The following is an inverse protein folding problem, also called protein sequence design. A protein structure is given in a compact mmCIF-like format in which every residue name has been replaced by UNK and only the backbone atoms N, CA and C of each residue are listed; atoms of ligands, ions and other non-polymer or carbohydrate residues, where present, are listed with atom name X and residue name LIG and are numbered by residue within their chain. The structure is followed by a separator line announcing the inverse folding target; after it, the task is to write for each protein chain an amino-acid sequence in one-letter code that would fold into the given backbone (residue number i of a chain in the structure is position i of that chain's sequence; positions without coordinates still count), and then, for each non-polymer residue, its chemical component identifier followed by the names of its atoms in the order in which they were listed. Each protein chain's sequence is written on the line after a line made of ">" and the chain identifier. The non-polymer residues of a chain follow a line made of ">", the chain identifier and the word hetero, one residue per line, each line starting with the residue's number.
data_IF_664316564957
#
_entry.id   IF_664316564957
#
_cell.length_a   1.000
_cell.length_b   1.000
_cell.length_c   1.000
_cell.angle_alpha   90.00
_cell.angle_beta   90.00
_cell.angle_gamma   90.00
#
_symmetry.space_group_name_H-M   'P 1'
#
loop_
_entity.id
_entity.type
_entity.pdbx_description
1 polymer ?
#
# COMPACT_ATOMS: atom_id res chain seq x y z
N UNK A 1 -11.74 -3.99 10.78
CA UNK A 1 -9.81 -4.41 10.20
C UNK A 1 -8.97 -3.21 10.72
N UNK A 2 -8.05 -3.53 11.07
CA UNK A 2 -7.09 -2.53 10.77
C UNK A 2 -6.62 -1.40 9.28
N UNK A 3 -6.55 -0.30 9.38
CA UNK A 3 -6.18 0.37 8.48
C UNK A 3 -4.27 0.78 8.35
N UNK A 4 -4.10 0.60 6.74
CA UNK A 4 -2.52 0.35 7.01
C UNK A 4 -2.91 1.92 5.47
N UNK A 5 -1.64 2.11 5.78
CA UNK A 5 -1.11 3.17 4.49
C UNK A 5 0.20 2.65 3.84
N UNK A 6 0.21 2.61 2.73
CA UNK A 6 0.97 1.84 1.80
C UNK A 6 1.97 2.95 0.99
N UNK A 7 2.94 3.74 1.16
CA UNK A 7 3.88 4.82 0.57
C UNK A 7 5.15 4.03 -0.30
N UNK A 8 4.33 3.91 -1.47
CA UNK A 8 4.99 3.70 -2.49
C UNK A 8 5.88 4.43 -3.41
N UNK A 9 7.59 4.26 -3.62
CA UNK A 9 8.41 4.59 -4.47
C UNK A 9 8.68 3.51 -5.78
N UNK A 10 8.78 3.94 -6.83
CA UNK A 10 8.86 3.32 -7.96
C UNK A 10 10.60 2.87 -8.29
N UNK A 11 10.74 2.18 -8.44
CA UNK A 11 12.01 1.73 -9.23
C UNK A 11 12.32 2.35 -10.64
N UNK A 12 13.71 2.50 -11.01
CA UNK A 12 13.45 2.86 -12.45
C UNK A 12 12.94 1.78 -13.54
N UNK A 13 13.24 0.01 -12.86
CA UNK A 13 12.52 -0.87 -13.30
C UNK A 13 10.71 -0.79 -13.77
N UNK A 14 10.23 -0.33 -12.01
CA UNK A 14 8.87 -0.32 -12.17
C UNK A 14 8.33 1.08 -12.98
N UNK A 15 8.84 2.26 -12.75
CA UNK A 15 8.39 3.09 -14.32
C UNK A 15 8.79 2.75 -15.49
N UNK A 16 9.32 1.75 -15.92
CA UNK A 16 9.43 1.74 -17.36
C UNK A 16 8.27 0.23 -17.29
N UNK A 17 8.03 -0.44 -16.19
CA UNK A 17 6.84 -1.45 -16.34
C UNK A 17 5.54 -0.74 -16.49
N UNK A 18 5.40 0.14 -15.87
CA UNK A 18 3.83 1.25 -15.45
C UNK A 18 3.80 1.83 -17.45
N UNK A 19 4.87 2.14 -17.63
CA UNK A 19 4.70 3.09 -18.83
C UNK A 19 4.39 2.41 -19.68
N UNK A 20 4.82 0.40 -20.23
CA UNK A 20 5.32 -0.39 -21.06
C UNK A 20 3.59 -0.84 -21.35
N UNK A 21 3.00 -1.13 -19.54
CA UNK A 21 2.08 -2.16 -19.43
C UNK A 21 1.39 -1.02 -18.32
N UNK A 22 0.85 -0.13 -18.04
CA UNK A 22 -0.37 0.63 -17.36
C UNK A 22 -1.20 -0.43 -16.21
N UNK A 23 -2.04 -0.97 -17.25
CA UNK A 23 -2.71 -2.16 -16.65
C UNK A 23 -2.22 -3.00 -15.28
N UNK A 24 -0.91 -2.81 -15.47
CA UNK A 24 -0.06 -3.54 -14.51
C UNK A 24 -0.21 -3.05 -13.07
N UNK A 25 -0.73 -1.92 -12.85
CA UNK A 25 -1.27 -1.25 -11.58
C UNK A 25 -2.49 -2.13 -11.01
N UNK A 26 -3.65 -2.43 -12.04
CA UNK A 26 -4.69 -3.45 -11.38
C UNK A 26 -4.64 -4.67 -11.22
N UNK A 27 -3.39 -5.11 -11.90
CA UNK A 27 -2.84 -6.96 -11.29
C UNK A 27 -2.28 -6.71 -10.05
N UNK A 28 -1.96 -5.73 -9.64
CA UNK A 28 -1.20 -5.58 -8.48
C UNK A 28 -2.30 -5.17 -7.26
N UNK A 29 -3.02 -4.75 -7.15
CA UNK A 29 -4.32 -4.58 -6.31
C UNK A 29 -4.95 -5.88 -6.17
N UNK A 30 -5.50 -6.81 -7.47
CA UNK A 30 -5.91 -8.22 -7.35
C UNK A 30 -4.67 -9.13 -6.61
N UNK A 31 -3.48 -8.94 -6.78
CA UNK A 31 -2.61 -9.37 -5.93
C UNK A 31 -2.27 -8.84 -4.50
N UNK A 32 -3.02 -7.96 -4.48
CA UNK A 32 -3.04 -7.41 -2.81
C UNK A 32 -4.39 -7.96 -2.37
N UNK A 33 -5.04 -8.05 -3.11
CA UNK A 33 -6.49 -9.30 -2.41
C UNK A 33 -6.63 -9.83 -2.16
N UNK A 34 -5.97 -11.02 -2.99
CA UNK A 34 -5.57 -12.22 -2.60
C UNK A 34 -4.69 -12.76 -1.57
N UNK A 35 -3.92 -11.73 -1.40
CA UNK A 35 -3.02 -11.71 -0.08
C UNK A 35 -3.75 -11.75 0.89
N UNK A 36 -4.92 -11.13 0.81
CA UNK A 36 -5.91 -10.82 2.05
C UNK A 36 -6.33 -9.59 2.52
N UNK A 37 -5.79 -8.53 2.41
CA UNK A 37 -5.68 -6.88 1.95
C UNK A 37 -6.66 -6.44 1.12
N UNK A 38 -7.14 -5.14 1.83
CA UNK A 38 -8.51 -4.85 1.17
C UNK A 38 -7.90 -3.17 0.30
N UNK A 39 -7.84 -2.55 -0.73
CA UNK A 39 -7.68 -1.18 -1.38
C UNK A 39 -8.82 -1.06 -1.11
N UNK A 40 -8.97 0.39 -0.50
CA UNK A 40 -9.66 1.12 -0.60
C UNK A 40 -9.76 2.16 -1.03
N UNK A 41 -7.91 2.84 -0.88
CA UNK A 41 -8.21 4.14 -1.78
C UNK A 41 -6.88 3.96 -2.42
N UNK A 42 -6.62 4.50 -3.61
CA UNK A 42 -5.24 4.44 -4.38
C UNK A 42 -5.30 5.53 -5.47
N UNK A 43 -3.87 6.64 -4.37
CA UNK A 43 -3.87 7.74 -5.60
C UNK A 43 -2.54 7.53 -6.47
N UNK A 44 -2.15 8.34 -7.17
CA UNK A 44 -0.83 8.53 -7.62
C UNK A 44 -0.81 10.00 -7.46
N UNK A 45 0.78 10.00 -6.67
CA UNK A 45 1.18 11.58 -6.48
C UNK A 45 2.69 11.87 -6.86
N UNK A 46 2.95 12.72 -6.55
CA UNK A 46 4.36 13.70 -7.05
C UNK A 46 4.82 14.14 -6.10
N UNK A 47 5.92 13.86 -5.80
CA UNK A 47 7.14 13.90 -4.62
C UNK A 47 7.74 13.09 -4.42
N UNK A 48 7.83 12.76 -3.02
CA UNK A 48 8.59 11.86 -2.49
C UNK A 48 7.78 10.30 -3.00
N UNK A 49 7.04 9.80 -2.88
CA UNK A 49 6.29 9.10 -3.44
C UNK A 49 5.31 8.73 -4.69
N UNK A 50 5.70 8.02 -4.86
CA UNK A 50 4.41 8.17 -6.41
C UNK A 50 3.42 7.49 -6.28
N UNK A 51 2.89 6.84 -5.05
CA UNK A 51 1.53 5.96 -5.25
C UNK A 51 1.14 6.57 -3.84
N UNK A 52 -0.04 6.22 -2.73
CA UNK A 52 -0.41 6.35 -1.93
C UNK A 52 -1.43 5.48 -1.80
N UNK A 53 -1.64 4.35 -1.20
CA UNK A 53 -2.51 3.49 -1.27
C UNK A 53 -2.87 3.29 0.45
N UNK A 54 -4.67 3.58 0.52
CA UNK A 54 -4.94 2.91 2.25
C UNK A 54 -5.77 2.00 1.68
N UNK A 55 -5.72 1.07 2.87
CA UNK A 55 -5.06 -0.38 2.88
C UNK A 55 -6.00 -0.87 3.77
N UNK A 56 -6.73 -1.93 4.24
CA UNK A 56 -7.46 -2.80 5.34
C UNK A 56 -6.71 -4.34 5.52
N UNK A 57 -6.16 -4.40 6.25
CA UNK A 57 -6.07 -5.85 6.58
C UNK A 57 -6.41 -6.23 7.69
N UNK A 58 -6.60 -8.22 8.11
CA UNK A 58 -7.07 -8.73 9.75
C UNK A 58 -6.41 -8.28 10.66
N UNK A 59 -4.57 -7.82 10.22
CA UNK A 59 -3.49 -8.00 11.37
C UNK A 59 -2.57 -7.56 10.86
N UNK A 60 -0.91 -7.25 11.59
CA UNK A 60 0.04 -7.11 10.78
C UNK A 60 0.62 -7.65 10.28
N UNK A 61 0.91 -9.21 10.55
CA UNK A 61 1.25 -10.13 9.98
C UNK A 61 0.47 -9.86 8.03
N UNK A 62 -0.42 -9.93 8.02
CA UNK A 62 -0.81 -9.95 6.48
C UNK A 62 -0.38 -8.77 6.03
N UNK A 63 -0.12 -7.25 6.48
CA UNK A 63 0.03 -6.51 6.06
C UNK A 63 1.40 -6.51 5.56
N UNK A 64 2.51 -7.00 6.53
CA UNK A 64 4.01 -7.79 6.23
C UNK A 64 4.18 -8.19 5.11
N UNK A 65 2.93 -9.19 5.02
CA UNK A 65 3.51 -10.40 3.76
C UNK A 65 3.07 -9.85 2.65
N UNK A 66 1.89 -9.15 2.65
CA UNK A 66 1.68 -8.09 1.13
C UNK A 66 2.91 -7.43 0.85
N UNK A 67 3.24 -6.00 2.26
CA UNK A 67 4.61 -5.60 2.03
C UNK A 67 5.86 -6.00 1.29
N UNK A 68 6.19 -7.38 1.75
CA UNK A 68 7.45 -8.02 1.45
C UNK A 68 6.90 -8.62 -0.08
N UNK A 69 5.82 -9.56 -0.46
CA UNK A 69 5.51 -9.53 -2.00
C UNK A 69 5.55 -8.70 -2.56
N UNK A 70 5.30 -7.40 -2.46
CA UNK A 70 5.21 -6.37 -3.51
C UNK A 70 6.66 -5.67 -3.45
N UNK A 71 7.14 -5.98 -2.76
CA UNK A 71 8.87 -5.54 -2.87
C UNK A 71 9.45 -6.25 -3.35
N UNK A 72 9.26 -7.32 -3.22
CA UNK A 72 10.34 -8.66 -3.93
C UNK A 72 10.35 -8.61 -5.33
N UNK A 73 8.74 -7.78 -6.24
CA UNK A 73 9.41 -8.12 -7.19
C UNK A 73 10.32 -6.88 -8.08
N UNK A 74 11.21 -6.05 -7.33
CA UNK A 74 11.61 -5.31 -7.42
C UNK A 74 11.86 -4.09 -7.99
N UNK A 75 10.37 -3.65 -8.38
CA UNK A 75 9.36 -2.48 -9.39
C UNK A 75 8.77 -1.47 -8.07
N UNK A 76 8.80 -2.12 -6.65
CA UNK A 76 8.69 -0.75 -6.39
C UNK A 76 9.68 -0.88 -4.13
N UNK A 77 9.49 0.25 -3.95
CA UNK A 77 9.96 0.41 -2.33
C UNK A 77 8.69 0.78 -1.51
N UNK A 78 8.77 0.28 -0.83
CA UNK A 78 7.13 0.72 -0.11
C UNK A 78 7.58 0.33 1.46
N UNK A 79 6.93 2.10 2.09
CA UNK A 79 7.01 2.35 3.45
C UNK A 79 5.58 1.73 3.76
N UNK A 80 5.33 1.03 4.82
CA UNK A 80 4.16 0.76 5.14
C UNK A 80 3.53 0.96 6.80
N UNK A 81 2.72 2.27 6.53
CA UNK A 81 2.43 2.58 8.24
C UNK A 81 0.84 2.34 8.91
N UNK A 82 0.59 2.02 9.88
CA UNK A 82 -0.32 1.48 10.41
C UNK A 82 -1.34 2.81 11.22
N UNK A 83 -2.70 3.08 10.40
CA UNK A 83 -3.14 4.38 10.80
C UNK A 83 -4.34 4.12 11.75
N UNK A 84 -4.56 5.18 12.86
CA UNK A 84 -6.02 5.04 13.31
C UNK A 84 -6.51 6.19 12.38
N UNK A 85 -8.21 5.83 12.70
CA UNK A 85 -8.98 7.13 12.31
C UNK A 85 -8.38 8.17 13.26
N UNK A 86 -9.37 9.42 13.09
CA UNK A 86 -8.96 10.73 14.09
C UNK A 86 -9.92 10.49 15.29
N UNK A 87 -10.91 9.38 15.02
CA UNK A 87 -12.13 9.22 16.44
C UNK A 87 -11.33 8.11 17.35
N UNK A 88 -10.84 7.18 16.72
CA UNK A 88 -10.14 5.94 17.51
C UNK A 88 -8.53 6.46 18.17
N UNK A 89 -7.76 8.03 17.11
CA UNK A 89 -6.87 8.90 18.17
C UNK A 89 -7.08 9.64 19.36
N UNK A 90 -8.21 10.03 18.93
CA UNK A 90 -8.89 11.12 20.04
C UNK A 90 -8.99 10.25 21.03
N UNK A 91 -10.08 9.03 21.11
CA UNK A 91 -10.72 8.44 22.13
C UNK A 91 -8.87 7.83 22.75
N UNK A 92 -7.86 7.75 21.99
CA UNK A 92 -6.89 7.10 22.94
C UNK A 92 -6.14 7.91 23.95
N UNK A 93 -5.84 8.92 23.37
CA UNK A 93 -5.36 10.37 23.99
C UNK A 93 -5.79 10.87 25.30
N UNK A 94 -7.49 10.93 25.33
CA UNK A 94 -8.53 12.12 25.83
C UNK A 94 -8.62 10.74 27.21
N UNK A 95 -8.47 9.50 26.89
CA UNK A 95 -8.85 8.24 28.00
C UNK A 95 -7.93 8.23 28.29
#
# INVERSE_FOLDING_TARGET
>A
MPTYILLTTLTAQGVQTLKSNPDRLREVNRDVEELGAKVLHQWATLGQFDFVNVVEAPDDATIARVSVALGARGSAKIQTVSALSIDEFLAAVTG
#
